data_IF_225729090841
#
_entry.id   IF_225729090841
#
_cell.length_a   1.000
_cell.length_b   1.000
_cell.length_c   1.000
_cell.angle_alpha   90.00
_cell.angle_beta   90.00
_cell.angle_gamma   90.00
#
_symmetry.space_group_name_H-M   'P 1'
#
loop_
_entity.id
_entity.type
_entity.pdbx_description
1 polymer ?
#
# COMPACT_ATOMS: atom_id res chain seq x y z
N UNK A 1 -1.16 4.73 15.38
CA UNK A 1 -1.20 3.14 14.68
C UNK A 1 -0.09 3.80 13.59
N UNK A 2 0.41 2.76 13.55
CA UNK A 2 1.96 2.87 12.68
C UNK A 2 1.22 1.94 11.05
N UNK A 3 2.05 2.35 10.13
CA UNK A 3 2.76 3.44 9.81
C UNK A 3 2.04 4.47 9.69
N UNK A 4 2.61 5.79 9.75
CA UNK A 4 3.25 7.04 10.06
C UNK A 4 3.58 7.86 8.19
N UNK A 5 2.78 8.35 7.36
CA UNK A 5 3.47 8.94 6.65
C UNK A 5 3.10 11.09 6.75
N UNK A 6 4.04 11.35 6.48
CA UNK A 6 4.67 12.95 6.13
C UNK A 6 3.52 13.57 5.19
N UNK A 7 2.85 14.61 5.49
CA UNK A 7 1.98 15.31 4.29
C UNK A 7 2.45 16.68 4.15
N UNK A 8 2.49 17.22 3.31
CA UNK A 8 2.23 19.37 3.62
C UNK A 8 0.61 19.08 4.06
N UNK A 9 0.58 19.92 5.09
CA UNK A 9 -0.89 20.27 5.68
C UNK A 9 -1.71 21.51 4.75
N UNK A 10 -2.81 21.90 4.87
CA UNK A 10 -3.71 23.03 3.95
C UNK A 10 -3.18 24.15 4.61
N UNK A 11 -2.12 23.69 5.89
CA UNK A 11 -1.52 25.36 6.37
C UNK A 11 -0.21 25.85 6.06
N UNK A 12 0.57 25.06 5.13
CA UNK A 12 1.79 24.91 4.43
C UNK A 12 2.76 24.12 5.84
N UNK A 13 2.50 23.33 6.72
CA UNK A 13 2.82 22.39 7.78
C UNK A 13 3.17 20.66 7.12
N UNK A 14 4.58 20.64 7.57
CA UNK A 14 4.52 19.20 7.29
C UNK A 14 4.02 18.52 8.78
N UNK A 15 2.76 17.52 8.62
CA UNK A 15 2.56 16.77 9.52
C UNK A 15 2.51 15.25 9.42
N UNK A 16 2.71 14.63 10.22
CA UNK A 16 2.54 13.01 10.18
C UNK A 16 1.08 12.44 10.33
N UNK A 17 0.11 11.85 9.14
CA UNK A 17 -0.69 11.23 9.35
C UNK A 17 -0.80 9.53 9.12
N UNK A 18 -1.85 8.63 9.36
CA UNK A 18 -2.47 7.10 9.14
C UNK A 18 -1.86 7.28 7.70
N UNK A 19 -1.07 6.01 7.65
CA UNK A 19 -1.04 5.48 6.20
C UNK A 19 -2.11 5.41 5.42
N UNK A 20 -3.01 4.68 6.32
CA UNK A 20 -4.08 3.62 5.81
C UNK A 20 -5.37 4.97 5.32
N UNK A 21 -5.88 6.02 4.84
CA UNK A 21 -6.25 6.86 4.18
C UNK A 21 -5.91 6.70 2.71
N UNK A 22 -4.43 6.95 2.30
CA UNK A 22 -3.75 7.15 1.24
C UNK A 22 -3.96 5.74 0.58
N UNK A 23 -3.95 5.11 1.37
CA UNK A 23 -3.74 3.54 0.85
C UNK A 23 -5.07 3.27 0.21
N UNK A 24 -5.99 3.35 1.44
CA UNK A 24 -7.44 3.38 0.45
C UNK A 24 -7.72 3.73 -0.84
N UNK A 25 -7.39 5.20 -0.76
CA UNK A 25 -7.51 6.31 -2.12
C UNK A 25 -6.61 5.52 -3.09
N UNK A 26 -5.45 5.08 -2.68
CA UNK A 26 -4.69 4.47 -3.94
C UNK A 26 -5.11 3.01 -4.37
N UNK A 27 -5.52 2.30 -3.43
CA UNK A 27 -6.35 1.13 -4.21
C UNK A 27 -7.81 1.47 -4.62
N UNK A 28 -8.34 2.67 -4.35
CA UNK A 28 -9.72 3.15 -5.20
C UNK A 28 -9.03 3.30 -6.67
N UNK A 29 -7.92 4.28 -6.34
CA UNK A 29 -7.57 4.54 -7.81
C UNK A 29 -6.99 4.15 -8.88
N UNK A 30 -6.30 2.76 -8.40
CA UNK A 30 -5.84 1.25 -9.27
C UNK A 30 -6.87 0.78 -9.55
N UNK A 31 -7.89 0.40 -8.69
CA UNK A 31 -9.24 -0.44 -9.34
C UNK A 31 -9.94 0.48 -10.82
N UNK A 32 -9.92 1.81 -10.51
CA UNK A 32 -10.27 2.55 -11.57
C UNK A 32 -9.29 3.10 -12.94
N UNK A 33 -7.92 3.09 -12.78
CA UNK A 33 -6.82 3.25 -13.62
C UNK A 33 -7.33 2.27 -15.15
N UNK A 34 -8.23 1.34 -15.19
CA UNK A 34 -8.05 0.35 -16.24
C UNK A 34 -9.10 -0.94 -16.04
N UNK A 35 -9.41 -1.22 -17.19
CA UNK A 35 -10.78 -2.14 -17.17
C UNK A 35 -9.82 -3.46 -16.39
N UNK A 36 -10.39 -4.11 -15.20
CA UNK A 36 -10.19 -4.85 -14.73
C UNK A 36 -9.28 -4.48 -13.51
N UNK A 37 -9.28 -3.12 -13.15
CA UNK A 37 -8.17 -2.72 -11.83
C UNK A 37 -7.86 -3.16 -10.80
N UNK A 38 -9.19 -3.63 -10.38
CA UNK A 38 -9.47 -4.39 -9.12
C UNK A 38 -8.72 -5.50 -8.89
N UNK A 39 -8.00 -5.74 -10.02
CA UNK A 39 -7.09 -7.11 -9.74
C UNK A 39 -5.99 -6.94 -9.88
N UNK A 40 -5.33 -5.50 -10.42
CA UNK A 40 -4.04 -5.25 -9.67
C UNK A 40 -3.68 -4.60 -8.32
N UNK A 41 -2.54 -5.13 -7.94
CA UNK A 41 -1.59 -4.70 -6.58
C UNK A 41 -1.45 -2.82 -6.71
N UNK A 42 -1.79 -2.49 -5.40
CA UNK A 42 -1.58 -1.28 -5.22
C UNK A 42 -0.50 -0.67 -4.77
N UNK A 43 0.68 -2.31 -4.90
CA UNK A 43 2.13 -1.99 -4.09
C UNK A 43 2.99 -1.47 -5.51
N UNK A 44 4.22 -0.74 -4.79
CA UNK A 44 5.00 -0.14 -6.08
C UNK A 44 4.40 0.94 -6.85
N UNK A 45 3.39 1.23 -5.85
CA UNK A 45 2.81 2.65 -6.60
C UNK A 45 2.89 4.55 -5.83
N UNK A 46 2.83 5.27 -6.76
CA UNK A 46 3.22 6.84 -6.12
C UNK A 46 2.51 7.06 -5.28
N UNK A 47 2.37 7.39 -3.83
CA UNK A 47 2.01 7.75 -2.86
C UNK A 47 1.99 9.33 -3.45
N UNK A 48 1.00 10.61 -4.11
CA UNK A 48 0.56 11.37 -4.12
C UNK A 48 0.70 12.01 -2.95
N UNK A 49 1.20 13.02 -2.55
CA UNK A 49 1.04 13.88 -1.31
C UNK A 49 1.87 13.47 -0.29
N UNK A 50 2.32 12.38 -0.40
CA UNK A 50 3.23 11.73 0.60
C UNK A 50 4.87 12.49 0.32
N UNK A 51 5.13 13.11 1.61
CA UNK A 51 6.76 13.86 1.60
C UNK A 51 7.85 13.11 2.24
N UNK A 52 7.07 12.19 3.44
CA UNK A 52 8.22 11.61 4.35
C UNK A 52 7.01 10.30 4.89
N UNK A 53 8.56 9.68 5.38
CA UNK A 53 7.72 8.65 6.54
C UNK A 53 8.29 8.96 8.12
N UNK A 54 7.56 8.34 9.44
CA UNK A 54 7.46 9.13 10.31
C UNK A 54 8.87 8.43 11.23
N UNK A 55 9.37 7.13 10.40
CA UNK A 55 10.23 6.74 10.84
C UNK A 55 11.31 5.89 9.05
N UNK A 56 12.68 6.26 9.47
CA UNK A 56 13.42 5.64 8.78
C UNK A 56 13.35 4.49 8.05
N UNK A 57 12.78 3.80 6.77
CA UNK A 57 12.41 2.44 6.44
C UNK A 57 13.76 2.26 5.70
N UNK A 58 14.73 1.59 5.41
CA UNK A 58 15.74 1.02 4.79
C UNK A 58 14.91 -0.01 3.63
N UNK A 59 15.21 0.72 1.78
CA UNK A 59 14.55 0.17 1.26
C UNK A 59 16.31 -0.28 0.16
N UNK A 60 16.59 -1.34 -0.42
CA UNK A 60 17.61 -1.59 -1.15
C UNK A 60 17.31 -2.80 -2.07
N UNK A 61 17.07 -1.98 -3.22
CA UNK A 61 16.18 -3.28 -4.18
C UNK A 61 17.21 -4.63 -4.52
N UNK A 62 16.31 -5.97 -4.49
CA UNK A 62 17.43 -7.06 -4.53
C UNK A 62 18.02 -7.44 -3.39
N UNK A 63 18.04 -6.45 -2.39
CA UNK A 63 18.80 -6.72 -1.23
C UNK A 63 18.06 -6.76 0.29
N UNK A 64 18.31 -7.81 1.28
CA UNK A 64 17.56 -7.81 2.43
C UNK A 64 17.48 -6.44 3.01
N UNK A 65 16.50 -5.85 3.56
CA UNK A 65 16.57 -4.31 4.09
C UNK A 65 15.41 -4.45 5.14
N UNK A 66 15.25 -3.39 5.54
CA UNK A 66 14.06 -2.77 6.49
C UNK A 66 12.36 -3.47 5.71
N UNK A 67 12.23 -2.61 4.87
CA UNK A 67 11.03 -2.71 3.84
C UNK A 67 10.75 -4.10 3.71
N UNK A 68 11.64 -5.36 3.38
CA UNK A 68 11.74 -6.71 2.89
C UNK A 68 11.53 -7.27 4.60
N UNK A 69 11.90 -6.52 5.26
CA UNK A 69 11.15 -7.82 6.74
C UNK A 69 9.96 -6.90 7.16
N UNK A 70 9.57 -6.03 6.72
CA UNK A 70 7.93 -5.54 7.24
C UNK A 70 7.09 -6.19 6.22
N UNK A 71 7.70 -5.97 5.01
CA UNK A 71 6.53 -6.80 4.07
C UNK A 71 6.42 -8.44 4.20
N UNK A 72 7.72 -9.43 4.89
CA UNK A 72 7.65 -10.49 5.61
C UNK A 72 6.60 -10.58 6.55
N UNK A 73 6.40 -9.68 7.22
CA UNK A 73 5.93 -9.46 8.43
C UNK A 73 4.32 -9.18 8.26
N UNK A 74 4.29 -8.87 6.94
CA UNK A 74 2.59 -8.54 6.80
C UNK A 74 2.78 -7.09 6.76
N UNK A 75 3.09 -6.48 6.75
CA UNK A 75 3.14 -4.93 7.37
C UNK A 75 3.54 -4.05 5.95
N UNK A 76 2.60 -3.34 5.28
CA UNK A 76 2.59 -2.48 3.89
C UNK A 76 3.18 -0.87 4.50
N UNK A 77 3.64 -0.92 3.93
CA UNK A 77 4.81 0.39 4.15
C UNK A 77 4.99 1.77 3.19
N UNK A 78 5.83 2.15 3.34
CA UNK A 78 6.21 3.33 2.57
C UNK A 78 7.92 3.50 2.12
N UNK A 79 8.51 3.03 1.14
CA UNK A 79 9.45 3.64 0.46
C UNK A 79 9.61 4.42 -0.71
N UNK A 80 11.40 5.12 0.15
CA UNK A 80 11.94 5.90 -0.75
C UNK A 80 12.62 5.32 -1.98
N UNK A 81 11.69 4.99 -3.23
CA UNK A 81 12.25 4.74 -4.71
C UNK A 81 11.73 5.76 -5.47
N UNK A 82 12.20 6.79 -6.68
CA UNK A 82 11.70 8.21 -7.55
C UNK A 82 10.26 7.95 -6.93
N UNK A 83 10.79 8.81 -5.73
CA UNK A 83 9.21 9.03 -4.85
C UNK A 83 9.18 8.17 -3.70
N UNK A 84 8.06 8.83 -3.05
CA UNK A 84 7.44 8.13 -1.91
C UNK A 84 6.39 6.86 -2.48
N UNK A 85 6.66 5.58 -1.93
CA UNK A 85 5.70 4.68 -3.22
C UNK A 85 5.17 3.80 -2.00
N UNK A 86 4.00 3.17 -2.32
CA UNK A 86 3.43 1.91 -1.58
C UNK A 86 4.46 0.92 -1.52
N UNK A 87 4.57 0.18 -0.38
CA UNK A 87 5.29 -1.38 -0.68
C UNK A 87 4.47 -2.24 0.69
N UNK A 88 4.06 -3.53 0.08
CA UNK A 88 3.37 -4.33 0.51
C UNK A 88 2.64 -5.09 -0.27
N UNK A 89 1.18 -4.96 0.33
CA UNK A 89 -0.18 -6.01 -0.51
C UNK A 89 -0.09 -7.01 -0.02
N UNK A 90 0.23 -7.65 1.27
CA UNK A 90 0.02 -9.17 2.38
C UNK A 90 -1.39 -8.45 2.89
N UNK A 91 -2.27 -9.36 2.94
CA UNK A 91 -2.71 -9.85 4.19
C UNK A 91 -2.42 -10.23 5.25
N UNK A 92 -3.11 -9.94 6.58
CA UNK A 92 -2.34 -10.88 7.90
C UNK A 92 -3.20 -11.78 8.02
N UNK A 93 -3.91 -12.52 6.88
CA UNK A 93 -4.52 -13.57 6.84
C UNK A 93 -3.38 -15.32 7.37
N UNK A 94 -3.49 -15.97 7.72
CA UNK A 94 -2.85 -17.30 8.44
C UNK A 94 -2.84 -18.12 6.89
N UNK A 95 -3.86 -18.36 5.99
CA UNK A 95 -3.57 -19.52 4.92
C UNK A 95 -2.77 -18.39 3.85
N UNK A 96 -1.28 -18.94 3.03
CA UNK A 96 -0.83 -18.42 2.26
C UNK A 96 -1.67 -18.60 0.97
N UNK A 97 -2.44 -19.16 0.75
CA UNK A 97 -3.75 -18.82 -0.15
C UNK A 97 -4.26 -17.42 -0.12
N UNK A 98 -4.53 -16.67 1.15
CA UNK A 98 -5.36 -15.61 1.20
C UNK A 98 -4.14 -14.60 1.32
N UNK A 99 -2.60 -14.90 1.25
CA UNK A 99 -1.89 -14.14 1.43
C UNK A 99 -1.53 -12.40 0.90
N UNK A 100 -2.21 -12.35 -0.74
CA UNK A 100 -2.16 -11.27 -1.79
C UNK A 100 -2.95 -10.84 -1.34
N UNK A 101 -3.07 -9.53 -1.12
CA UNK A 101 -4.46 -8.74 -1.12
C UNK A 101 -5.48 -8.38 -2.45
N UNK A 102 -4.26 -8.39 -3.78
CA UNK A 102 -4.90 -8.16 -5.03
C UNK A 102 -6.14 -9.40 -5.45
N UNK A 103 -5.26 -10.81 -4.79
CA UNK A 103 -6.18 -12.19 -4.83
C UNK A 103 -7.70 -12.32 -4.53
N UNK A 104 -7.74 -11.85 -2.67
CA UNK A 104 -8.74 -11.59 -2.01
C UNK A 104 -9.36 -10.81 -2.66
N UNK A 105 -8.57 -9.16 -2.94
CA UNK A 105 -10.20 -8.16 -3.85
C UNK A 105 -10.93 -9.04 -5.06
N UNK A 106 -9.71 -9.61 -5.88
CA UNK A 106 -10.31 -10.37 -6.93
C UNK A 106 -11.75 -11.45 -6.63
N UNK A 107 -11.52 -12.49 -5.73
CA UNK A 107 -12.49 -13.03 -5.62
C UNK A 107 -13.37 -12.40 -4.78
N UNK A 108 -13.09 -11.36 -4.10
CA UNK A 108 -14.26 -10.72 -3.15
C UNK A 108 -15.21 -9.81 -4.77
N UNK A 109 -14.74 -9.26 -5.64
CA UNK A 109 -15.58 -8.36 -6.64
C UNK A 109 -15.85 -9.77 -7.72
N UNK A 110 -15.41 -10.78 -7.62
CA UNK A 110 -16.24 -11.87 -8.78
C UNK A 110 -17.33 -12.18 -7.87
N UNK A 111 -17.27 -12.28 -6.56
CA UNK A 111 -18.02 -12.96 -5.52
C UNK A 111 -19.40 -12.26 -5.74
N UNK A 112 -19.02 -11.08 -4.92
CA UNK A 112 -20.50 -9.88 -5.30
C UNK A 112 -20.45 -10.01 -6.73
N UNK A 113 -19.75 -9.89 -7.99
CA UNK A 113 -21.12 -9.88 -9.37
C UNK A 113 -21.72 -10.97 -9.43
N UNK A 114 -21.36 -12.32 -9.15
CA UNK A 114 -22.00 -13.40 -9.44
C UNK A 114 -23.36 -14.15 -8.47
N UNK A 115 -23.46 -13.08 -7.24
CA UNK A 115 -24.37 -13.47 -6.56
C UNK A 115 -25.71 -12.70 -7.29
N UNK A 116 -26.06 -12.53 -8.13
CA UNK A 116 -27.23 -12.49 -9.25
C UNK A 116 -27.65 -13.71 -10.07
#
# INVERSE_FOLDING_TARGET
TWPQVQILNTQGKYAYVPQSPIIAGLIAHTDGDKEYGFSDSYSNRVMNGVTGTEYFIEFINGFDCDADRLRNAHISTCILSEGYRSWGGETSHEDTIWQDLARVRTFDRIALAGQK
#
